data_IF_384697623931
#
_entry.id   IF_384697623931
#
_cell.length_a   1.000
_cell.length_b   1.000
_cell.length_c   1.000
_cell.angle_alpha   90.00
_cell.angle_beta   90.00
_cell.angle_gamma   90.00
#
_symmetry.space_group_name_H-M   'P 1'
#
loop_
_entity.id
_entity.type
_entity.pdbx_description
1 polymer ?
#
# COMPACT_ATOMS: atom_id res chain seq x y z
N UNK A 1 15.16 18.12 1.14
CA UNK A 1 14.04 17.10 0.93
C UNK A 1 14.50 16.29 2.35
N UNK A 2 13.94 15.27 2.48
CA UNK A 2 14.65 14.20 4.08
C UNK A 2 15.56 13.54 3.45
N UNK A 3 16.33 13.03 4.26
CA UNK A 3 17.34 11.76 4.05
C UNK A 3 16.56 10.55 3.63
N UNK A 4 17.23 10.11 2.84
CA UNK A 4 16.88 8.60 2.21
C UNK A 4 16.75 7.42 3.48
N UNK A 5 17.67 7.99 4.57
CA UNK A 5 17.26 6.88 5.62
C UNK A 5 16.30 7.29 6.45
N UNK A 6 15.77 8.63 6.85
CA UNK A 6 14.25 8.56 7.22
C UNK A 6 13.37 8.46 6.06
N UNK A 7 13.43 8.93 4.96
CA UNK A 7 12.30 7.83 4.13
C UNK A 7 11.98 6.62 4.18
N UNK A 8 13.29 6.15 4.11
CA UNK A 8 13.14 4.41 3.89
C UNK A 8 12.49 3.99 5.88
N UNK A 9 12.90 4.70 6.57
CA UNK A 9 12.10 4.24 8.25
C UNK A 9 10.69 4.43 7.94
N UNK A 10 9.99 5.49 7.45
CA UNK A 10 8.92 5.86 7.50
C UNK A 10 8.35 4.44 6.53
N UNK A 11 8.50 4.43 5.21
CA UNK A 11 8.33 3.18 5.00
C UNK A 11 8.52 1.91 5.36
N UNK A 12 8.96 1.69 6.24
CA UNK A 12 9.12 -0.01 7.01
C UNK A 12 8.59 0.25 7.55
N UNK A 13 8.04 1.06 8.88
CA UNK A 13 6.96 1.71 9.38
C UNK A 13 5.44 1.22 8.93
N UNK A 14 5.61 2.51 7.89
CA UNK A 14 3.80 1.93 7.53
C UNK A 14 3.77 0.93 6.60
N UNK A 15 4.27 -0.29 6.09
CA UNK A 15 4.33 -1.66 5.45
C UNK A 15 4.39 -2.13 6.98
N UNK A 16 5.33 -2.17 8.04
CA UNK A 16 5.06 -2.73 8.89
C UNK A 16 3.08 -2.93 9.54
N UNK A 17 2.68 -1.42 9.52
CA UNK A 17 1.33 -1.07 10.30
C UNK A 17 0.19 -1.55 9.15
N UNK A 18 0.48 -1.39 7.65
CA UNK A 18 -0.21 -2.09 6.55
C UNK A 18 -0.79 -3.50 6.85
N UNK A 19 0.74 -4.24 7.28
CA UNK A 19 0.66 -5.85 7.37
C UNK A 19 0.09 -6.39 8.40
N UNK A 20 0.53 -5.63 9.57
CA UNK A 20 0.15 -5.85 10.84
C UNK A 20 -1.57 -5.58 11.01
N UNK A 21 -2.24 -4.76 10.55
CA UNK A 21 -3.37 -4.05 10.29
C UNK A 21 -3.93 -4.63 9.68
N UNK A 22 -3.86 -5.24 8.40
CA UNK A 22 -4.24 -5.28 7.27
C UNK A 22 -4.55 -6.89 7.19
N UNK A 23 -3.36 -7.85 7.70
CA UNK A 23 -2.95 -9.36 7.41
C UNK A 23 -3.46 -9.54 9.13
N UNK A 24 -3.08 -9.00 9.83
CA UNK A 24 -3.45 -8.99 11.34
C UNK A 24 -4.95 -9.34 11.21
N UNK A 25 -5.75 -8.66 10.84
CA UNK A 25 -6.92 -8.80 11.07
C UNK A 25 -8.08 -9.53 10.65
N UNK A 26 -7.02 -10.43 9.03
CA UNK A 26 -7.66 -11.76 8.75
C UNK A 26 -7.18 -12.48 9.69
N UNK A 27 -6.14 -12.71 10.17
CA UNK A 27 -5.67 -14.00 11.03
C UNK A 27 -6.33 -13.41 12.06
N UNK A 28 -6.58 -12.74 12.73
CA UNK A 28 -7.04 -12.54 14.49
C UNK A 28 -8.56 -12.35 14.60
N UNK A 29 -9.10 -12.08 13.71
CA UNK A 29 -10.59 -11.17 13.71
C UNK A 29 -11.02 -11.83 12.24
N UNK A 30 -10.87 -12.57 11.40
CA UNK A 30 -11.52 -12.59 10.04
C UNK A 30 -12.78 -13.20 10.38
N UNK A 31 -12.93 -14.26 11.23
CA UNK A 31 -14.09 -14.94 11.53
C UNK A 31 -15.52 -14.16 12.06
N UNK A 32 -15.25 -13.24 12.73
CA UNK A 32 -16.27 -12.14 12.88
C UNK A 32 -15.90 -10.75 11.96
N UNK A 33 -15.29 -10.69 11.11
CA UNK A 33 -15.35 -9.15 10.81
C UNK A 33 -15.87 -9.38 9.05
N UNK A 34 -15.34 -10.55 8.66
CA UNK A 34 -15.62 -10.80 7.36
C UNK A 34 -14.76 -10.19 6.37
N UNK A 35 -15.11 -10.87 5.16
CA UNK A 35 -14.13 -10.31 4.34
C UNK A 35 -14.11 -8.44 3.82
N UNK A 36 -15.27 -7.65 4.08
CA UNK A 36 -15.93 -6.14 4.55
C UNK A 36 -14.80 -5.88 5.48
N UNK A 37 -14.95 -6.02 6.75
CA UNK A 37 -13.79 -5.73 7.86
C UNK A 37 -12.60 -6.06 7.70
N UNK A 38 -12.04 -6.94 6.83
CA UNK A 38 -10.51 -7.27 6.49
C UNK A 38 -10.36 -6.15 5.01
N UNK A 39 -11.12 -5.99 4.26
CA UNK A 39 -10.89 -4.54 3.66
C UNK A 39 -11.00 -3.60 3.98
N UNK A 40 -11.84 -3.03 4.96
CA UNK A 40 -11.86 -1.75 5.29
C UNK A 40 -10.52 -1.26 5.85
N UNK A 41 -10.15 -3.09 6.95
CA UNK A 41 -8.83 -2.60 7.36
C UNK A 41 -7.67 -2.48 7.21
N UNK A 42 -7.44 -3.18 5.29
CA UNK A 42 -6.05 -2.76 4.42
C UNK A 42 -6.44 -1.41 4.03
N UNK A 43 -7.60 -0.87 3.71
CA UNK A 43 -7.79 0.95 3.68
C UNK A 43 -7.61 1.68 4.30
N UNK A 44 -7.90 1.13 5.39
CA UNK A 44 -7.62 2.45 6.85
C UNK A 44 -5.81 2.16 7.32
N UNK A 45 -5.10 1.18 6.89
CA UNK A 45 -4.11 1.08 7.24
C UNK A 45 -3.26 2.18 6.07
N UNK A 46 -3.45 2.33 4.78
CA UNK A 46 -3.03 2.83 4.03
C UNK A 46 -3.42 4.43 4.24
N UNK A 47 -4.69 4.92 4.29
CA UNK A 47 -5.24 6.02 4.75
C UNK A 47 -4.67 6.65 6.12
N UNK A 48 -4.65 5.95 7.31
CA UNK A 48 -3.85 6.84 8.41
C UNK A 48 -2.43 6.67 8.17
N UNK A 49 -1.54 5.93 7.37
CA UNK A 49 -0.18 6.13 7.13
C UNK A 49 0.05 7.25 5.79
N UNK A 50 -1.10 7.32 4.92
CA UNK A 50 -0.88 8.48 4.15
C UNK A 50 -0.92 9.95 5.11
N UNK A 51 -1.69 9.69 6.00
CA UNK A 51 -1.84 11.13 6.83
C UNK A 51 -0.42 11.06 7.94
N UNK A 52 -0.38 10.07 8.06
CA UNK A 52 0.79 10.42 9.75
C UNK A 52 2.56 10.29 8.71
N UNK A 53 2.45 9.48 7.79
CA UNK A 53 4.28 10.02 7.29
C UNK A 53 4.03 10.23 5.77
N UNK A 54 3.10 10.07 5.36
CA UNK A 54 3.28 11.20 3.57
C UNK A 54 3.83 11.92 3.55
N UNK A 55 4.25 12.97 4.23
CA UNK A 55 5.07 13.95 4.19
C UNK A 55 6.38 13.54 4.28
N UNK A 56 6.84 12.73 5.13
CA UNK A 56 8.04 12.12 4.90
C UNK A 56 8.36 11.62 3.75
N UNK A 57 7.58 10.69 3.53
CA UNK A 57 8.26 9.43 2.04
C UNK A 57 7.56 9.76 1.37
N UNK A 58 6.04 10.05 1.33
CA UNK A 58 5.07 10.03 0.46
C UNK A 58 3.98 8.45 0.69
N UNK A 59 4.98 7.95 1.61
CA UNK A 59 3.70 6.65 2.37
C UNK A 59 3.75 5.53 1.08
N UNK A 60 4.13 5.10 0.31
CA UNK A 60 4.35 4.10 -0.75
C UNK A 60 4.12 2.59 -0.36
N UNK A 61 4.45 2.31 0.88
CA UNK A 61 3.88 0.86 1.64
C UNK A 61 3.97 0.11 0.77
N UNK A 62 4.26 -0.24 -0.51
CA UNK A 62 4.13 -0.71 -1.98
C UNK A 62 5.46 -0.75 -2.80
N UNK A 63 6.10 -2.05 -2.95
CA UNK A 63 6.60 -2.10 -4.52
C UNK A 63 6.26 -1.54 -5.60
N UNK A 64 4.73 -2.18 -5.78
CA UNK A 64 4.46 -2.11 -7.06
C UNK A 64 4.23 -0.29 -7.04
N UNK A 65 3.52 0.28 -6.55
CA UNK A 65 3.54 1.86 -6.05
C UNK A 65 4.61 2.73 -6.58
N UNK A 66 5.54 1.73 -5.51
CA UNK A 66 7.16 2.31 -5.71
C UNK A 66 7.84 2.91 -7.54
N UNK A 67 7.50 1.64 -7.88
CA UNK A 67 7.72 1.35 -9.60
C UNK A 67 7.37 2.35 -10.39
N UNK A 68 5.80 2.06 -10.36
CA UNK A 68 4.83 3.05 -11.01
C UNK A 68 5.01 4.19 -10.65
N UNK A 69 5.12 5.01 -9.53
CA UNK A 69 5.79 6.34 -9.64
C UNK A 69 6.72 6.47 -9.92
N UNK A 70 7.66 5.92 -9.91
CA UNK A 70 9.22 5.80 -10.42
C UNK A 70 9.03 5.97 -12.12
N UNK A 71 8.29 5.35 -12.66
CA UNK A 71 7.99 4.75 -14.11
C UNK A 71 7.23 6.15 -14.89
N UNK A 72 6.64 6.50 -13.88
CA UNK A 72 5.70 7.55 -14.23
C UNK A 72 6.50 9.20 -13.83
N UNK A 73 7.81 9.13 -13.52
CA UNK A 73 8.59 10.02 -13.76
C UNK A 73 8.43 10.90 -12.53
N UNK A 74 7.71 10.54 -11.23
CA UNK A 74 7.63 11.31 -10.11
C UNK A 74 8.43 10.63 -9.11
N UNK A 75 8.85 9.67 -8.81
CA UNK A 75 9.98 9.07 -7.93
C UNK A 75 10.99 9.12 -8.51
N UNK A 76 12.43 9.47 -7.89
CA UNK A 76 13.89 9.18 -7.87
C UNK A 76 14.01 7.90 -8.36
N UNK A 77 14.36 6.96 -9.52
CA UNK A 77 14.73 5.86 -9.77
C UNK A 77 15.35 5.29 -8.62
N UNK A 78 16.52 5.97 -8.38
CA UNK A 78 17.81 5.58 -7.21
C UNK A 78 17.45 5.10 -6.08
N UNK A 79 15.93 5.72 -5.36
CA UNK A 79 15.37 5.54 -4.45
C UNK A 79 14.57 4.08 -4.39
N UNK A 80 14.08 3.73 -5.32
CA UNK A 80 13.25 2.32 -5.47
C UNK A 80 13.88 1.15 -5.13
N UNK A 81 14.86 0.76 -4.50
CA UNK A 81 15.60 -0.28 -3.87
C UNK A 81 15.36 -0.24 -2.89
N UNK A 82 16.37 1.16 -1.88
CA UNK A 82 16.30 1.66 -0.53
C UNK A 82 14.71 1.43 -0.25
N UNK A 83 14.02 1.68 -1.14
CA UNK A 83 11.77 1.94 -0.31
C UNK A 83 11.49 0.31 -0.68
N UNK A 84 11.66 -0.45 -1.20
CA UNK A 84 11.58 -1.63 -1.44
C UNK A 84 11.90 -2.40 -0.20
N UNK A 85 13.46 -2.25 -0.05
CA UNK A 85 14.09 -2.97 0.73
C UNK A 85 13.53 -2.43 2.74
N UNK A 86 13.32 -1.24 2.21
CA UNK A 86 12.38 -1.09 3.38
C UNK A 86 11.00 -1.46 4.06
N UNK A 87 10.20 -1.82 2.75
CA UNK A 87 9.05 -2.15 2.65
C UNK A 87 9.12 -3.77 3.13
N UNK A 88 9.68 -4.48 2.41
CA UNK A 88 10.19 -5.89 2.65
C UNK A 88 10.38 -6.11 4.43
N UNK A 89 11.25 -5.37 5.00
CA UNK A 89 11.50 -5.28 6.22
C UNK A 89 10.34 -5.04 6.99
N UNK A 90 9.66 -3.93 6.60
CA UNK A 90 8.20 -3.45 7.38
C UNK A 90 7.32 -4.71 7.21
N UNK A 91 7.01 -5.51 6.13
CA UNK A 91 6.41 -6.56 5.90
C UNK A 91 6.46 -7.45 7.22
N UNK A 92 7.97 -8.32 6.67
CA UNK A 92 8.52 -9.30 7.59
C UNK A 92 8.17 -8.88 9.29
N UNK A 93 8.86 -8.05 9.75
CA UNK A 93 8.48 -7.20 10.82
C UNK A 93 6.70 -7.87 11.42
N UNK A 94 5.83 -7.23 10.47
CA UNK A 94 4.87 -7.22 10.69
C UNK A 94 4.02 -8.31 10.69
N UNK A 95 4.48 -9.10 10.27
CA UNK A 95 4.01 -11.15 9.50
C UNK A 95 4.55 -11.92 10.93
N UNK A 96 5.86 -11.10 11.39
CA UNK A 96 6.55 -11.40 12.66
C UNK A 96 5.56 -11.42 13.98
N UNK A 97 5.18 -10.06 14.22
CA UNK A 97 4.17 -9.68 15.05
C UNK A 97 2.39 -10.44 14.78
N UNK A 98 2.67 -10.94 13.77
CA UNK A 98 1.09 -11.72 13.83
C UNK A 98 1.04 -12.94 14.16
N UNK A 99 2.33 -13.45 13.82
CA UNK A 99 2.95 -14.56 14.28
C UNK A 99 2.65 -14.84 15.63
N UNK A 100 3.42 -14.02 16.18
CA UNK A 100 3.78 -14.45 17.78
C UNK A 100 2.36 -13.92 18.21
N UNK A 101 1.56 -13.03 18.10
CA UNK A 101 0.02 -12.99 18.60
C UNK A 101 -0.96 -14.08 18.44
N UNK A 102 -1.29 -14.90 17.22
CA UNK A 102 -1.72 -15.75 16.63
C UNK A 102 -1.24 -17.08 17.42
N UNK A 103 0.41 -17.55 17.84
CA UNK A 103 0.89 -18.58 18.44
C UNK A 103 0.49 -18.16 20.28
N UNK A 104 0.05 -17.39 20.75
CA UNK A 104 -0.62 -17.25 21.89
C UNK A 104 -1.86 -17.83 22.08
N UNK A 105 -2.73 -18.34 21.16
CA UNK A 105 -4.05 -18.63 21.39
C UNK A 105 -4.10 -20.59 21.66
N UNK A 106 -4.78 -20.13 22.78
CA UNK A 106 -5.12 -21.76 23.56
C UNK A 106 -4.82 -23.26 22.73
N UNK A 107 -5.29 -23.42 21.75
CA UNK A 107 -4.86 -23.80 20.48
C UNK A 107 -4.00 -24.59 19.85
N UNK A 108 -2.92 -23.09 19.72
CA UNK A 108 -1.80 -23.14 19.29
C UNK A 108 -2.09 -22.65 17.69
N UNK A 109 -0.98 -21.82 16.97
CA UNK A 109 -1.30 -21.45 15.71
C UNK A 109 -0.20 -22.33 14.79
N UNK A 110 -0.44 -22.68 13.67
CA UNK A 110 1.29 -23.14 13.16
C UNK A 110 0.83 -21.78 11.28
N UNK A 111 1.74 -21.50 11.15
CA UNK A 111 1.72 -20.46 9.56
C UNK A 111 1.60 -21.61 8.34
N UNK A 112 2.31 -22.62 8.55
CA UNK A 112 2.14 -23.43 7.64
C UNK A 112 1.19 -23.70 7.60
N UNK A 113 -0.24 -24.52 7.95
CA UNK A 113 -1.75 -24.70 8.24
C UNK A 113 -2.40 -23.70 8.02
N UNK A 114 -2.10 -22.74 9.04
CA UNK A 114 -3.60 -21.55 9.19
C UNK A 114 -3.37 -20.74 8.14
N UNK A 115 -2.00 -20.72 7.35
CA UNK A 115 -1.79 -19.98 6.42
C UNK A 115 -1.43 -18.18 6.30
N UNK A 116 -1.10 -17.79 7.84
CA UNK A 116 -1.06 -16.35 8.00
C UNK A 116 -1.37 -15.19 7.12
N UNK A 117 -2.86 -15.10 6.30
CA UNK A 117 -3.41 -14.65 5.35
C UNK A 117 -2.34 -14.38 4.07
N UNK A 118 -1.65 -15.50 3.59
CA UNK A 118 -0.76 -15.60 2.45
C UNK A 118 -1.71 -15.49 1.14
N UNK A 119 -0.94 -15.10 0.39
CA UNK A 119 -1.71 -14.91 -1.19
C UNK A 119 -1.28 -16.20 -1.95
N UNK A 120 -2.44 -16.68 -2.83
CA UNK A 120 -2.87 -17.89 -3.52
C UNK A 120 -3.52 -17.88 -4.62
N UNK A 121 -3.21 -19.12 -5.42
CA UNK A 121 -4.18 -19.46 -6.46
C UNK A 121 -4.18 -20.88 -6.78
N UNK A 122 -5.20 -21.17 -7.61
CA UNK A 122 -5.66 -22.66 -7.63
C UNK A 122 -5.99 -23.30 -6.38
N UNK A 123 -5.43 -24.39 -5.62
CA UNK A 123 -5.68 -24.93 -4.52
C UNK A 123 -5.93 -24.27 -3.45
N UNK A 124 -4.83 -23.38 -3.53
CA UNK A 124 -4.73 -21.77 -2.70
C UNK A 124 -5.13 -20.43 -2.59
N UNK A 125 -6.01 -20.20 -3.73
CA UNK A 125 -6.96 -19.96 -4.13
C UNK A 125 -8.06 -20.17 -3.05
N UNK A 126 -8.74 -19.00 -2.30
CA UNK A 126 -9.82 -18.78 -1.08
C UNK A 126 -10.90 -19.74 -1.58
N UNK A 127 -11.16 -19.05 -3.20
CA UNK A 127 -12.26 -19.76 -4.04
C UNK A 127 -12.07 -20.62 -5.30
N UNK A 128 -10.72 -21.04 -5.33
CA UNK A 128 -10.34 -21.57 -6.26
C UNK A 128 -10.24 -21.75 -7.61
N UNK A 129 -9.70 -20.29 -7.30
CA UNK A 129 -9.15 -19.46 -9.02
C UNK A 129 -7.81 -20.01 -9.45
N UNK A 130 -8.11 -20.54 -10.61
CA UNK A 130 -7.07 -20.73 -11.78
C UNK A 130 -5.92 -19.44 -11.75
N UNK A 131 -4.69 -20.18 -11.63
CA UNK A 131 -3.08 -18.97 -12.03
C UNK A 131 -3.73 -18.07 -12.80
N UNK A 132 -4.68 -18.13 -13.92
CA UNK A 132 -4.97 -17.17 -14.94
C UNK A 132 -5.74 -15.74 -14.13
N UNK A 133 -6.83 -16.97 -14.39
CA UNK A 133 -7.69 -15.52 -13.05
C UNK A 133 -6.85 -15.01 -11.83
N UNK A 134 -6.46 -15.31 -11.26
CA UNK A 134 -5.50 -14.52 -10.41
C UNK A 134 -4.30 -13.70 -11.35
N UNK A 135 -3.91 -13.98 -12.16
CA UNK A 135 -2.80 -13.07 -12.63
C UNK A 135 -3.57 -11.95 -13.23
N UNK A 136 -4.81 -12.05 -13.83
CA UNK A 136 -5.17 -11.14 -14.35
C UNK A 136 -5.67 -10.08 -13.86
N UNK A 137 -6.34 -10.50 -12.37
CA UNK A 137 -7.39 -9.73 -11.61
C UNK A 137 -5.86 -8.97 -10.81
N UNK A 138 -5.01 -9.17 -10.07
CA UNK A 138 -3.99 -9.20 -9.75
C UNK A 138 -3.25 -8.10 -10.35
N UNK A 139 -3.17 -7.70 -11.58
CA UNK A 139 -2.33 -7.09 -12.56
C UNK A 139 -3.53 -6.07 -13.04
N UNK A 140 -4.80 -6.27 -13.03
CA UNK A 140 -5.94 -5.21 -13.50
C UNK A 140 -5.72 -4.37 -12.19
N UNK A 141 -6.14 -5.04 -11.03
CA UNK A 141 -6.64 -4.07 -9.71
C UNK A 141 -5.05 -3.60 -9.37
N UNK A 142 -3.67 -3.72 -9.42
CA UNK A 142 -2.75 -3.22 -9.48
C UNK A 142 -3.15 -1.96 -10.20
N UNK A 143 -2.85 -1.96 -11.88
CA UNK A 143 -3.20 -1.02 -12.47
C UNK A 143 -4.21 0.33 -11.91
N UNK A 144 -5.38 -0.46 -11.47
CA UNK A 144 -6.19 0.50 -10.99
C UNK A 144 -5.95 1.49 -9.95
N UNK A 145 -5.13 0.45 -8.88
CA UNK A 145 -4.63 0.84 -7.80
C UNK A 145 -3.52 2.26 -8.01
N UNK A 146 -2.38 1.64 -8.60
CA UNK A 146 -1.48 2.69 -8.79
C UNK A 146 -2.16 3.75 -9.86
N UNK A 147 -3.03 3.74 -10.70
CA UNK A 147 -3.89 4.98 -11.45
C UNK A 147 -4.31 5.83 -10.31
N UNK A 148 -4.83 5.00 -9.15
CA UNK A 148 -5.82 5.98 -8.35
C UNK A 148 -4.55 6.84 -7.03
N UNK A 149 -3.66 6.18 -6.86
CA UNK A 149 -2.33 6.83 -6.35
C UNK A 149 -1.75 7.93 -7.02
N UNK A 150 -1.42 7.80 -8.44
CA UNK A 150 -1.19 8.38 -9.42
C UNK A 150 -2.06 9.65 -10.00
N UNK A 151 -3.13 9.35 -9.55
CA UNK A 151 -4.42 10.83 -10.17
C UNK A 151 -4.42 11.50 -8.71
N UNK A 152 -4.54 10.70 -7.57
CA UNK A 152 -5.06 11.21 -6.47
C UNK A 152 -3.86 12.93 -5.96
N UNK A 153 -2.69 11.93 -6.14
CA UNK A 153 -1.61 12.87 -5.43
C UNK A 153 -1.20 13.59 -6.74
N UNK A 154 -1.19 14.10 -7.81
CA UNK A 154 -1.15 14.64 -8.66
C UNK A 154 -1.59 16.40 -8.38
N UNK A 155 -0.68 17.06 -9.00
CA UNK A 155 -1.08 18.63 -8.69
C UNK A 155 -2.48 19.42 -9.31
N UNK A 156 -3.16 18.23 -10.14
CA UNK A 156 -4.24 18.61 -10.36
C UNK A 156 -5.09 17.91 -9.37
N UNK A 157 -4.83 17.00 -9.03
CA UNK A 157 -5.88 16.08 -7.86
C UNK A 157 -5.63 16.93 -6.42
N UNK A 158 -6.84 16.30 -6.27
CA UNK A 158 -7.38 17.06 -4.45
C UNK A 158 -6.55 16.86 -3.50
N UNK A 159 -5.12 17.01 -3.61
CA UNK A 159 -3.66 16.57 -2.54
C UNK A 159 -4.62 16.34 -1.36
N UNK A 160 -4.89 17.13 -0.72
CA UNK A 160 -5.98 17.30 0.73
C UNK A 160 -6.67 16.15 1.53
N UNK A 161 -6.98 15.12 0.36
CA UNK A 161 -8.53 14.29 0.18
C UNK A 161 -7.26 12.88 -0.22
N UNK A 162 -6.42 12.84 -0.89
CA UNK A 162 -5.47 12.09 -1.75
C UNK A 162 -5.35 10.90 -0.88
N UNK A 163 -4.97 10.70 0.82
CA UNK A 163 -5.29 9.65 1.76
C UNK A 163 -6.59 8.34 1.47
N UNK A 164 -7.76 9.66 1.78
CA UNK A 164 -9.05 9.15 1.85
C UNK A 164 -9.33 8.05 0.21
N UNK A 165 -9.01 8.60 -0.67
CA UNK A 165 -9.35 7.89 -2.04
C UNK A 165 -8.76 7.12 -2.00
N UNK A 166 -7.56 6.98 -1.72
CA UNK A 166 -6.18 5.97 -1.93
C UNK A 166 -6.47 4.61 -1.17
N UNK A 167 -7.37 4.68 -0.07
CA UNK A 167 -7.48 3.92 1.44
C UNK A 167 -8.66 3.41 0.97
N UNK A 168 -9.84 4.22 0.58
CA UNK A 168 -11.15 3.52 -0.20
C UNK A 168 -10.67 2.72 -1.58
N UNK A 169 -10.47 3.56 -2.39
CA UNK A 169 -9.67 2.29 -3.45
C UNK A 169 -8.84 1.01 -2.88
N UNK A 170 -8.10 1.04 -2.18
CA UNK A 170 -7.37 -0.47 -1.57
C UNK A 170 -8.77 -1.23 -1.02
N UNK A 171 -9.45 -0.74 0.08
CA UNK A 171 -10.51 -0.89 0.46
C UNK A 171 -11.61 -1.53 -0.90
N UNK A 172 -11.66 -0.80 -2.07
CA UNK A 172 -12.70 -1.53 -3.23
C UNK A 172 -11.96 -2.60 -3.65
N UNK A 173 -10.81 -2.59 -3.66
CA UNK A 173 -10.14 -3.74 -4.52
C UNK A 173 -9.85 -4.78 -3.64
N UNK A 174 -9.60 -4.87 -2.57
CA UNK A 174 -9.63 -6.29 -1.44
C UNK A 174 -11.26 -6.83 -1.39
N UNK A 175 -12.13 -5.95 -1.13
CA UNK A 175 -13.63 -6.50 -1.42
C UNK A 175 -13.74 -7.49 -2.80
N UNK A 176 -13.31 -7.15 -3.86
CA UNK A 176 -13.24 -8.04 -4.77
C UNK A 176 -12.61 -9.11 -4.91
N UNK A 177 -10.92 -8.74 -4.56
CA UNK A 177 -10.17 -9.50 -4.76
C UNK A 177 -9.66 -10.38 -3.58
N UNK A 178 -10.45 -10.43 -2.48
CA UNK A 178 -10.21 -11.13 -1.39
C UNK A 178 -10.52 -13.19 -1.93
N UNK A 179 -11.97 -13.02 -2.45
CA UNK A 179 -11.79 -14.51 -2.75
C UNK A 179 -10.98 -15.42 -3.40
N UNK A 180 -10.83 -14.12 -4.72
CA UNK A 180 -9.54 -14.89 -5.50
C UNK A 180 -8.26 -15.37 -5.33
N UNK A 181 -7.65 -13.99 -4.97
CA UNK A 181 -6.18 -14.64 -4.14
C UNK A 181 -5.55 -14.00 -2.73
N UNK A 182 -6.80 -13.80 -2.22
CA UNK A 182 -6.60 -13.32 -0.56
C UNK A 182 -5.87 -11.44 -0.88
N UNK A 183 -6.08 -11.34 -2.08
CA UNK A 183 -5.76 -9.73 -2.09
C UNK A 183 -3.95 -9.48 -2.23
N UNK A 184 -3.37 -9.44 -2.88
CA UNK A 184 -1.92 -9.01 -3.15
C UNK A 184 -1.83 -7.50 -3.33
N UNK A 185 -2.26 -7.11 -4.61
CA UNK A 185 -1.44 -5.71 -5.34
C UNK A 185 -0.26 -5.02 -4.96
N UNK A 186 0.33 -6.32 -3.84
CA UNK A 186 1.80 -5.97 -2.87
C UNK A 186 2.52 -6.71 -3.20
N UNK A 187 3.69 -6.50 -3.54
CA UNK A 187 4.97 -7.41 -3.03
C UNK A 187 5.50 -7.63 -2.14
N UNK A 188 5.61 -6.64 -1.27
CA UNK A 188 5.89 -6.70 0.32
C UNK A 188 4.80 -7.58 1.18
N UNK A 189 3.29 -6.87 1.10
CA UNK A 189 2.65 -7.35 1.87
C UNK A 189 2.57 -9.23 1.05
N UNK A 190 2.87 -9.57 0.48
CA UNK A 190 2.95 -11.15 -0.26
C UNK A 190 3.99 -11.43 0.15
N UNK A 191 5.27 -10.98 0.58
CA UNK A 191 6.23 -11.86 0.68
C UNK A 191 6.45 -12.37 2.79
N UNK A 192 6.00 -10.74 3.36
CA UNK A 192 6.01 -11.24 5.08
C UNK A 192 5.40 -12.48 4.88
N UNK A 193 4.52 -13.04 4.62
CA UNK A 193 3.55 -13.84 5.02
C UNK A 193 3.98 -15.28 4.79
N UNK A 194 4.23 -15.12 3.54
CA UNK A 194 4.86 -16.72 2.44
C UNK A 194 6.43 -16.69 3.26
N UNK A 195 7.24 -15.92 3.79
CA UNK A 195 8.04 -16.39 4.54
C UNK A 195 8.01 -17.38 5.66
N UNK A 196 7.24 -16.84 6.34
CA UNK A 196 6.73 -18.01 7.69
C UNK A 196 5.77 -19.09 7.11
N UNK A 197 4.98 -18.99 6.20
CA UNK A 197 4.11 -19.61 5.64
C UNK A 197 4.96 -20.95 4.76
N UNK A 198 6.19 -20.55 4.30
CA UNK A 198 7.31 -21.62 3.04
C UNK A 198 6.29 -22.33 2.08
N UNK A 199 6.85 -23.28 1.49
CA UNK A 199 6.68 -24.03 0.70
C UNK A 199 5.31 -23.65 -0.64
N UNK A 200 4.00 -23.61 -0.68
CA UNK A 200 3.68 -23.08 -1.46
C UNK A 200 3.14 -22.23 -2.02
N UNK A 201 3.56 -21.01 -0.50
CA UNK A 201 3.72 -19.76 -0.40
C UNK A 201 4.93 -18.72 -1.10
N UNK A 202 5.89 -19.83 -0.81
CA UNK A 202 6.93 -18.85 -1.80
C UNK A 202 6.84 -19.43 -3.14
N UNK A 203 6.87 -20.65 -3.19
CA UNK A 203 6.55 -21.21 -4.69
C UNK A 203 5.58 -20.35 -5.81
N UNK A 204 4.63 -19.97 -5.19
CA UNK A 204 3.37 -18.83 -5.87
C UNK A 204 3.85 -17.68 -5.81
N UNK A 205 4.42 -16.83 -5.13
CA UNK A 205 5.22 -15.74 -4.73
C UNK A 205 5.27 -14.63 -6.00
N UNK A 206 6.13 -15.14 -6.94
CA UNK A 206 6.41 -14.85 -8.39
C UNK A 206 5.21 -14.11 -8.90
N UNK A 207 3.87 -14.94 -8.63
CA UNK A 207 2.82 -13.83 -9.23
C UNK A 207 2.79 -12.23 -8.62
N UNK A 208 2.69 -12.58 -7.27
CA UNK A 208 2.09 -11.50 -6.48
C UNK A 208 3.86 -10.46 -6.50
N UNK A 209 4.25 -10.62 -7.34
CA UNK A 209 5.52 -9.56 -7.76
C UNK A 209 5.28 -9.09 -9.16
N UNK A 210 5.38 -9.97 -9.80
CA UNK A 210 4.91 -9.86 -11.13
C UNK A 210 4.04 -9.28 -11.99
N UNK A 211 2.64 -9.75 -11.66
CA UNK A 211 1.54 -9.17 -11.56
C UNK A 211 0.91 -7.91 -11.62
N UNK A 212 1.71 -7.66 -9.94
CA UNK A 212 1.34 -6.33 -9.61
C UNK A 212 2.23 -5.18 -10.32
N UNK A 213 3.59 -6.03 -9.99
CA UNK A 213 4.45 -4.70 -11.01
C UNK A 213 4.54 -4.48 -12.41
N UNK A 214 3.83 -5.52 -13.28
CA UNK A 214 3.34 -4.85 -14.53
C UNK A 214 1.88 -4.11 -14.59
N UNK A 215 1.22 -4.26 -13.95
CA UNK A 215 -0.16 -3.69 -13.52
C UNK A 215 0.43 -2.08 -13.58
N UNK A 216 1.38 -2.09 -12.38
CA UNK A 216 2.12 -0.45 -11.94
C UNK A 216 2.83 0.14 -12.80
N UNK A 217 3.43 -0.58 -13.99
CA UNK A 217 4.24 -0.22 -15.05
C UNK A 217 2.97 0.67 -15.92
N UNK A 218 2.45 -0.13 -16.33
CA UNK A 218 1.04 0.45 -17.10
C UNK A 218 0.40 1.58 -17.07
N UNK A 219 0.48 1.58 -15.51
CA UNK A 219 -0.12 2.52 -15.24
C UNK A 219 0.69 3.69 -14.94
N UNK A 220 1.87 3.72 -14.88
CA UNK A 220 2.77 4.97 -14.36
C UNK A 220 3.12 5.35 -16.19
N UNK A 221 2.87 4.69 -17.22
CA UNK A 221 3.31 4.71 -18.51
C UNK A 221 2.26 5.68 -19.11
N UNK A 222 0.95 5.19 -18.72
CA UNK A 222 -0.34 5.77 -18.88
C UNK A 222 -0.32 7.10 -18.13
N UNK A 223 0.25 7.28 -17.26
CA UNK A 223 0.16 8.72 -16.58
C UNK A 223 1.13 9.81 -17.35
N UNK A 224 2.32 8.86 -17.50
CA UNK A 224 3.50 9.26 -18.36
C UNK A 224 2.96 10.73 -19.90
N UNK A 225 2.26 9.24 -20.64
CA UNK A 225 1.69 9.84 -22.19
C UNK A 225 0.66 10.93 -21.77
N UNK A 226 0.24 11.31 -20.74
CA UNK A 226 -1.07 12.01 -20.67
C UNK A 226 -0.35 13.54 -20.30
N UNK A 227 0.75 13.44 -19.68
CA UNK A 227 1.48 14.48 -19.40
C UNK A 227 2.42 15.42 -20.17
N UNK A 228 2.21 15.04 -21.78
CA UNK A 228 2.68 15.58 -22.83
C UNK A 228 4.32 15.37 -23.21
N UNK A 229 5.03 14.56 -22.49
CA UNK A 229 6.39 14.15 -23.15
C UNK A 229 6.91 15.39 -22.62
N UNK A 230 6.83 16.44 -22.00
CA UNK A 230 7.82 17.37 -21.78
C UNK A 230 8.14 17.09 -20.48
N UNK A 231 9.64 17.28 -20.06
CA UNK A 231 10.75 17.62 -19.04
C UNK A 231 9.61 18.63 -18.13
N UNK A 232 9.02 18.37 -17.45
CA UNK A 232 8.69 18.99 -16.03
C UNK A 232 8.24 17.94 -15.30
N UNK A 233 9.53 17.87 -14.58
CA UNK A 233 9.66 16.96 -13.47
C UNK A 233 8.28 17.52 -12.28
N UNK A 234 6.97 16.86 -12.46
CA UNK A 234 6.11 16.94 -11.74
C UNK A 234 6.73 16.58 -10.17
N UNK A 235 6.72 17.54 -9.27
CA UNK A 235 7.33 17.23 -8.23
C UNK A 235 6.72 16.41 -6.83
N UNK A 236 5.97 15.01 -7.48
CA UNK A 236 5.20 14.32 -6.63
C UNK A 236 4.52 14.84 -5.01
N UNK A 237 3.90 14.44 -4.35
CA UNK A 237 3.96 15.01 -2.74
C UNK A 237 4.85 16.14 -2.20
N UNK A 238 4.35 17.33 -2.13
CA UNK A 238 5.18 18.52 -1.75
C UNK A 238 5.52 17.82 -0.03
N UNK A 239 6.82 17.50 -0.21
CA UNK A 239 7.39 17.66 1.08
C UNK A 239 7.34 19.06 1.86
N UNK A 240 6.33 19.16 2.65
CA UNK A 240 6.01 20.71 3.61
C UNK A 240 4.44 21.48 3.28
N UNK A 241 3.76 20.48 2.87
CA UNK A 241 2.42 21.27 3.22
C UNK A 241 2.00 21.52 4.62
N UNK A 242 3.06 21.97 5.56
CA UNK A 242 2.46 22.49 6.67
C UNK A 242 2.92 23.40 6.87
N UNK A 243 1.81 24.48 6.12
CA UNK A 243 2.12 25.73 6.50
C UNK A 243 0.68 26.26 6.67
N UNK A 244 0.41 26.15 8.07
CA UNK A 244 0.04 27.61 9.07
C UNK A 244 -1.82 27.96 8.56
N UNK A 245 -2.64 27.27 9.01
CA UNK A 245 -3.78 27.71 10.20
C UNK A 245 -3.45 28.85 10.88
N UNK A 246 -2.78 29.53 10.78
CA UNK A 246 -2.32 30.64 12.18
C UNK A 246 -1.43 31.83 11.43
N UNK A 247 -2.50 32.62 10.49
CA UNK A 247 -2.04 34.12 10.00
C UNK A 247 -3.50 34.71 9.43
N UNK A 248 -4.77 34.58 10.13
CA UNK A 248 -5.59 35.53 9.61
C UNK A 248 -6.35 35.83 11.06
N UNK A 249 -5.42 36.09 11.94
CA UNK A 249 -6.69 36.99 12.92
C UNK A 249 -5.36 38.19 13.66
N UNK A 250 -5.05 38.82 12.33
CA UNK A 250 -4.98 40.33 12.98
C UNK A 250 -4.85 41.42 12.30
N UNK A 251 -6.00 41.86 12.08
CA UNK A 251 -6.30 43.75 11.91
C UNK A 251 -7.24 43.87 11.76
N UNK A 252 -8.08 43.59 12.69
CA UNK A 252 -9.45 44.67 13.08
C UNK A 252 -9.12 45.66 14.08
N UNK A 253 -8.05 46.76 13.61
CA UNK A 253 -8.16 48.15 14.25
C UNK A 253 -9.07 48.69 14.21
N UNK A 254 -9.72 48.68 15.72
CA UNK A 254 -10.80 49.85 15.92
C UNK A 254 -10.67 50.98 16.02
N UNK A 255 -10.81 51.56 15.34
CA UNK A 255 -10.90 53.26 14.37
C UNK A 255 -12.46 53.42 15.62
N UNK A 256 -11.91 53.89 16.71
CA UNK A 256 -13.06 54.68 17.64
C UNK A 256 -13.21 55.86 16.97
N UNK A 257 -14.18 56.53 17.19
CA UNK A 257 -14.46 58.34 16.60
C UNK A 257 -14.88 59.03 17.43
N UNK A 258 -14.37 60.14 17.30
CA UNK A 258 -14.34 61.72 18.74
C UNK A 258 -15.75 61.77 18.63
#
# INVERSE_FOLDING_TARGET
MMSIGRRAAAEALGTFWLVLGGVGSAVIAGDKIGNVGVALAFGLTVLTMAYAIGHVSGAHLNPAVTVGLATAGRFPRADVVPYVIAQLVGAFAGALVILLVARAQPYGYTAAVSGLGFNGYGPYSPAGYSASGAFLVELVMSFVFVFVVIGATSKRGMNTFAGIAIGLCLTLVHLVTIPITNCSVNPARSTGPALFVGGHALSQLWMFWVAPLLGAVLAGLGARARSGGGAGRDPGWPAGAGRGLGGAVRDARVSQPA
#
